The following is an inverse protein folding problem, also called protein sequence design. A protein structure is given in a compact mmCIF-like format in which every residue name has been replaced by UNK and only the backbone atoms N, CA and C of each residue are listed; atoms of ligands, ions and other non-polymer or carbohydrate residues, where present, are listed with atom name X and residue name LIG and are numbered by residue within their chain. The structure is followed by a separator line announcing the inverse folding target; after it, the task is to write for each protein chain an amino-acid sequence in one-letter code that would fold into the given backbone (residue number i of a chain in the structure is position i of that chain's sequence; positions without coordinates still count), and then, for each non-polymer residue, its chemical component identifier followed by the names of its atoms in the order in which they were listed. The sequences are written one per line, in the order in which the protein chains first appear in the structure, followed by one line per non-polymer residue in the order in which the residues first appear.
data_IF_041978092522
#
_entry.id   IF_041978092522
#
_cell.length_a   1.000
_cell.length_b   1.000
_cell.length_c   1.000
_cell.angle_alpha   90.00
_cell.angle_beta   90.00
_cell.angle_gamma   90.00
#
_symmetry.space_group_name_H-M   'P 1'
#
loop_
_entity.id
_entity.type
_entity.pdbx_description
1 polymer ?
#
# COMPACT_ATOMS: atom_id res chain seq x y z
N UNK A 1 6.33 -12.95 -12.30
CA UNK A 1 6.28 -11.65 -11.67
C UNK A 1 4.80 -11.87 -11.11
N UNK A 2 4.51 -10.54 -10.31
CA UNK A 2 3.25 -11.09 -9.64
C UNK A 2 2.02 -10.00 -10.04
N UNK A 3 0.88 -10.82 -10.84
CA UNK A 3 -0.21 -9.96 -11.74
C UNK A 3 -0.58 -8.74 -10.69
N UNK A 4 -0.45 -7.46 -11.23
CA UNK A 4 -1.53 -6.35 -10.69
C UNK A 4 -2.80 -6.32 -11.04
N UNK A 5 -3.40 -7.16 -11.91
CA UNK A 5 -4.72 -7.45 -12.41
C UNK A 5 -5.65 -8.21 -11.12
N UNK A 6 -6.26 -7.48 -10.83
CA UNK A 6 -7.66 -7.98 -10.01
C UNK A 6 -8.50 -9.32 -10.16
N UNK A 7 -7.50 -10.25 -9.10
CA UNK A 7 -8.57 -11.60 -9.24
C UNK A 7 -9.38 -11.69 -8.32
N UNK A 8 -9.80 -12.78 -7.87
CA UNK A 8 -10.78 -13.53 -6.96
C UNK A 8 -9.82 -13.55 -5.28
N UNK A 9 -10.48 -13.51 -4.54
CA UNK A 9 -9.59 -13.48 -2.89
C UNK A 9 -9.05 -14.29 -2.73
N UNK A 10 -8.95 -15.34 -3.08
CA UNK A 10 -7.98 -16.87 -2.61
C UNK A 10 -7.21 -16.37 -3.24
N UNK A 11 -6.76 -16.45 -5.21
CA UNK A 11 -5.60 -15.90 -6.25
C UNK A 11 -5.29 -14.53 -5.09
N UNK A 12 -5.60 -13.32 -4.77
CA UNK A 12 -5.11 -12.54 -4.19
C UNK A 12 -4.26 -12.82 -2.90
N UNK A 13 -4.85 -13.60 -1.61
CA UNK A 13 -4.10 -14.49 -0.77
C UNK A 13 -3.32 -14.80 -1.14
N UNK A 14 -3.47 -15.84 -2.05
CA UNK A 14 -1.58 -16.15 -2.13
C UNK A 14 -0.77 -15.39 -3.20
N UNK A 15 -1.09 -14.83 -3.86
CA UNK A 15 -0.61 -13.61 -4.30
C UNK A 15 0.29 -12.72 -2.99
N UNK A 16 -0.46 -12.46 -2.30
CA UNK A 16 0.04 -11.58 -0.95
C UNK A 16 0.77 -12.32 -0.16
N UNK A 17 0.59 -13.86 0.33
CA UNK A 17 1.66 -14.67 1.03
C UNK A 17 3.01 -14.87 0.19
N UNK A 18 2.95 -14.78 -1.09
CA UNK A 18 4.40 -15.21 -1.63
C UNK A 18 5.39 -13.53 -1.84
N UNK A 19 4.08 -12.55 -2.24
CA UNK A 19 4.96 -11.07 -1.36
C UNK A 19 5.64 -10.87 -0.21
N UNK A 20 4.70 -11.53 0.51
CA UNK A 20 5.21 -11.41 1.92
C UNK A 20 6.51 -12.08 2.80
N UNK A 21 6.53 -13.21 1.65
CA UNK A 21 7.60 -14.12 1.65
C UNK A 21 8.74 -13.34 0.94
N UNK A 22 8.64 -13.37 -0.05
CA UNK A 22 9.68 -12.27 -0.73
C UNK A 22 10.17 -11.01 0.26
N UNK A 23 9.62 -10.67 0.87
CA UNK A 23 9.48 -9.68 1.88
C UNK A 23 10.65 -9.64 3.50
N UNK A 24 10.09 -11.06 3.81
CA UNK A 24 10.58 -11.18 4.91
C UNK A 24 11.78 -12.69 4.83
N UNK A 25 11.98 -13.46 3.65
CA UNK A 25 13.05 -14.41 3.49
C UNK A 25 14.30 -14.00 3.21
N UNK A 26 15.31 -14.24 3.16
CA UNK A 26 16.40 -14.08 2.95
C UNK A 26 16.79 -15.30 1.79
N UNK A 27 16.68 -14.07 0.46
CA UNK A 27 16.91 -15.00 -0.72
C UNK A 27 17.67 -14.33 -1.58
N UNK A 28 18.47 -14.90 -2.06
CA UNK A 28 19.69 -15.10 -3.04
C UNK A 28 20.12 -13.79 -3.59
N UNK A 29 18.88 -13.12 -4.07
CA UNK A 29 18.70 -11.60 -4.54
C UNK A 29 17.89 -10.72 -3.99
N UNK A 30 17.51 -10.30 -2.91
CA UNK A 30 18.22 -9.82 -1.61
C UNK A 30 18.32 -9.31 -0.77
N UNK A 31 19.30 -8.52 -0.71
CA UNK A 31 20.31 -8.07 0.42
C UNK A 31 19.62 -7.96 1.66
N UNK A 32 20.32 -8.29 2.96
CA UNK A 32 19.66 -8.12 4.83
C UNK A 32 19.25 -6.90 4.62
N UNK A 33 19.58 -5.71 3.54
CA UNK A 33 18.51 -4.41 3.93
C UNK A 33 17.55 -4.20 3.04
N UNK A 34 16.60 -4.93 2.79
CA UNK A 34 15.42 -4.92 1.85
C UNK A 34 14.64 -5.97 2.53
N UNK A 35 15.00 -6.31 4.36
CA UNK A 35 13.90 -7.57 4.49
C UNK A 35 13.52 -6.50 5.45
N UNK A 36 12.06 -7.00 5.80
CA UNK A 36 11.31 -6.69 6.74
C UNK A 36 11.29 -7.02 8.34
N UNK A 37 11.99 -6.72 8.87
CA UNK A 37 12.52 -7.29 10.52
C UNK A 37 11.18 -8.12 11.38
N UNK A 38 11.07 -9.55 11.70
CA UNK A 38 10.07 -10.30 12.10
C UNK A 38 9.55 -9.42 13.24
N UNK A 39 10.04 -8.73 13.78
CA UNK A 39 9.51 -7.60 15.18
C UNK A 39 8.52 -6.44 14.53
N UNK A 40 8.92 -5.71 13.52
CA UNK A 40 7.91 -4.93 12.76
C UNK A 40 6.73 -5.55 12.68
N UNK A 41 6.68 -6.99 11.91
CA UNK A 41 4.96 -7.44 11.36
C UNK A 41 4.78 -8.11 12.97
N UNK A 42 5.02 -8.35 13.82
CA UNK A 42 4.71 -8.92 15.07
C UNK A 42 4.06 -8.03 15.74
N UNK A 43 4.28 -6.63 15.89
CA UNK A 43 4.13 -5.64 16.70
C UNK A 43 3.01 -4.97 15.31
N UNK A 44 2.57 -5.30 14.48
CA UNK A 44 1.60 -5.04 13.36
C UNK A 44 0.42 -4.81 13.59
N UNK A 45 -0.68 -4.06 13.65
CA UNK A 45 -1.78 -3.71 13.86
C UNK A 45 -2.63 -4.10 12.66
N UNK A 46 -2.27 -4.20 11.38
CA UNK A 46 -2.61 -4.34 10.41
C UNK A 46 -1.72 -4.50 8.97
N UNK A 47 -1.61 -5.21 8.12
CA UNK A 47 -1.14 -5.99 7.09
C UNK A 47 -1.82 -5.57 5.76
N UNK A 48 -1.40 -4.73 4.67
CA UNK A 48 -1.57 -4.23 3.33
C UNK A 48 -0.75 -4.91 2.40
N UNK A 49 -1.13 -5.83 1.81
CA UNK A 49 0.02 -6.23 0.36
C UNK A 49 -0.87 -6.26 -1.33
N UNK A 50 0.19 -5.74 -1.40
CA UNK A 50 -0.59 -4.89 -3.25
C UNK A 50 0.82 -4.93 -4.08
N UNK A 51 0.21 -5.35 -5.22
CA UNK A 51 0.94 -5.09 -6.65
C UNK A 51 0.14 -4.13 -7.86
N UNK A 52 1.53 -3.70 -7.77
CA UNK A 52 0.67 -1.79 -8.50
C UNK A 52 1.80 -1.83 -9.75
N UNK A 53 0.43 -1.96 -11.07
CA UNK A 53 1.52 -0.98 -12.51
C UNK A 53 1.32 0.35 -11.84
N UNK A 54 2.61 0.90 -12.79
CA UNK A 54 2.35 2.09 -12.98
C UNK A 54 3.02 2.48 -14.15
N UNK A 55 2.23 3.06 -15.70
CA UNK A 55 3.03 3.48 -16.23
C UNK A 55 2.25 5.30 -17.05
N UNK A 56 3.42 5.34 -17.61
CA UNK A 56 3.08 6.59 -19.04
C UNK A 56 3.83 7.62 -19.29
N UNK A 57 3.45 8.70 -19.63
CA UNK A 57 4.67 9.43 -20.95
C UNK A 57 3.79 10.56 -20.45
N UNK A 58 4.45 12.14 -19.80
CA UNK A 58 3.56 13.38 -19.48
C UNK A 58 2.44 12.69 -18.59
N UNK A 59 1.46 11.99 -19.08
CA UNK A 59 0.41 11.93 -18.09
C UNK A 59 0.10 10.09 -17.61
N UNK A 60 0.15 10.08 -16.42
CA UNK A 60 0.57 8.51 -16.02
C UNK A 60 -0.55 8.17 -15.02
N UNK A 61 -0.77 6.80 -15.04
CA UNK A 61 -1.70 6.12 -14.72
C UNK A 61 -1.69 4.94 -13.88
N UNK A 62 -1.77 4.76 -12.96
CA UNK A 62 -1.57 3.64 -11.92
C UNK A 62 -3.03 2.61 -11.39
N UNK A 63 -2.54 1.45 -11.48
CA UNK A 63 -3.51 0.33 -10.98
C UNK A 63 -2.97 -0.78 -10.77
N UNK A 64 -3.89 -1.31 -9.34
CA UNK A 64 -3.30 -2.28 -8.59
C UNK A 64 -4.65 -2.90 -7.73
N UNK A 65 -4.16 -4.18 -7.48
CA UNK A 65 -4.96 -4.74 -6.66
C UNK A 65 -3.95 -5.42 -5.12
N UNK A 66 -4.63 -5.93 -4.38
CA UNK A 66 -4.24 -7.15 -3.36
C UNK A 66 -5.29 -7.24 -2.23
N UNK A 67 -4.30 -7.51 -0.75
CA UNK A 67 -5.54 -7.63 0.57
C UNK A 67 -5.31 -7.00 1.08
N UNK A 68 -5.82 -6.48 2.63
CA UNK A 68 -5.81 -6.06 3.79
C UNK A 68 -6.38 -6.78 4.78
N UNK A 69 -5.45 -7.18 5.89
CA UNK A 69 -5.66 -7.64 6.97
C UNK A 69 -5.62 -6.66 8.36
N UNK A 70 -6.52 -7.02 9.14
CA UNK A 70 -6.57 -6.46 10.40
C UNK A 70 -6.10 -7.40 11.43
N UNK A 71 -5.23 -6.93 12.91
CA UNK A 71 -5.68 -7.58 14.07
C UNK A 71 -6.81 -7.96 14.89
N UNK A 72 -6.96 -8.34 15.25
CA UNK A 72 -8.42 -8.23 15.89
C UNK A 72 -7.63 -7.98 17.81
N UNK A 73 -8.45 -7.29 18.33
CA UNK A 73 -8.69 -7.33 19.62
C UNK A 73 -7.66 -8.72 20.49
N UNK A 74 -8.16 -9.70 19.96
CA UNK A 74 -8.01 -10.81 20.84
C UNK A 74 -6.62 -11.11 20.33
N UNK A 75 -5.79 -10.96 19.46
CA UNK A 75 -4.45 -11.17 19.04
C UNK A 75 -4.20 -12.10 17.19
N UNK A 76 -5.19 -12.38 17.19
CA UNK A 76 -5.53 -13.20 15.78
C UNK A 76 -5.75 -12.32 14.46
N UNK A 77 -5.72 -12.67 13.63
CA UNK A 77 -6.05 -11.70 12.02
C UNK A 77 -7.27 -12.20 11.88
N UNK A 78 -7.95 -11.11 11.49
CA UNK A 78 -9.22 -11.42 10.33
C UNK A 78 -8.98 -12.02 9.12
N UNK A 79 -10.37 -12.10 8.48
CA UNK A 79 -10.36 -12.91 6.99
C UNK A 79 -9.64 -11.88 5.97
N UNK A 80 -8.75 -11.89 4.93
CA UNK A 80 -8.43 -11.05 3.97
C UNK A 80 -9.69 -10.72 3.49
N UNK A 81 -9.34 -8.96 3.52
CA UNK A 81 -10.11 -8.06 2.51
C UNK A 81 -9.70 -7.78 1.01
N UNK A 82 -10.24 -8.27 -0.24
CA UNK A 82 -10.00 -7.93 -1.19
C UNK A 82 -10.18 -5.82 -1.19
N UNK A 83 -8.88 -5.77 -1.72
CA UNK A 83 -8.71 -4.00 -2.15
C UNK A 83 -8.01 -3.97 -3.65
N UNK A 84 -8.25 -2.80 -3.83
CA UNK A 84 -7.86 -1.87 -5.53
C UNK A 84 -7.18 -0.50 -5.17
N UNK A 85 -6.03 -0.48 -5.83
CA UNK A 85 -5.58 1.17 -5.94
C UNK A 85 -6.01 1.56 -7.39
N UNK A 86 -6.45 3.01 -7.79
CA UNK A 86 -6.23 3.34 -8.43
C UNK A 86 -5.84 4.90 -8.91
N UNK A 87 -5.19 5.46 -9.47
CA UNK A 87 -4.74 6.85 -9.31
C UNK A 87 -4.70 7.01 -11.13
N UNK A 88 -4.28 8.38 -10.85
CA UNK A 88 -4.01 9.07 -12.26
C UNK A 88 -2.55 10.39 -11.64
N UNK A 89 -2.24 10.64 -12.74
CA UNK A 89 -1.04 11.77 -12.50
C UNK A 89 -0.79 12.22 -13.79
N UNK A 90 0.34 13.55 -13.60
CA UNK A 90 0.94 13.88 -14.59
C UNK A 90 2.13 14.33 -14.05
N UNK A 91 3.18 14.54 -15.12
CA UNK A 91 4.67 14.89 -14.58
C UNK A 91 5.77 14.68 -15.86
N UNK A 92 6.66 15.14 -15.50
CA UNK A 92 8.05 14.96 -16.72
C UNK A 92 8.06 13.31 -16.47
N UNK A 93 8.01 12.32 -16.73
CA UNK A 93 7.65 11.03 -16.12
C UNK A 93 7.62 10.30 -17.35
N UNK A 94 8.43 8.86 -17.42
CA UNK A 94 8.10 8.22 -18.66
C UNK A 94 8.48 6.88 -18.15
N UNK A 95 7.77 6.03 -18.41
CA UNK A 95 8.27 4.60 -18.23
C UNK A 95 7.14 3.50 -17.81
N UNK A 96 7.26 2.32 -17.30
CA UNK A 96 6.65 1.38 -16.86
C UNK A 96 7.13 0.76 -15.76
N UNK A 97 6.55 0.08 -14.60
CA UNK A 97 7.18 -0.14 -13.70
C UNK A 97 5.67 -0.98 -12.41
N UNK A 98 6.55 -2.03 -12.24
CA UNK A 98 5.70 -2.95 -11.49
C UNK A 98 5.94 -3.27 -9.84
N UNK A 99 5.38 -2.67 -8.88
CA UNK A 99 5.63 -2.45 -7.59
C UNK A 99 4.85 -3.46 -6.81
N UNK A 100 5.82 -4.31 -5.77
CA UNK A 100 5.02 -4.95 -4.85
C UNK A 100 5.13 -4.25 -3.54
N UNK A 101 3.81 -3.76 -3.07
CA UNK A 101 4.13 -3.10 -1.91
C UNK A 101 3.88 -4.02 -0.60
N UNK A 102 4.37 -3.72 0.98
CA UNK A 102 3.94 -4.24 2.20
C UNK A 102 3.70 -2.83 2.73
N UNK A 103 2.52 -2.86 3.13
CA UNK A 103 2.33 -1.65 3.95
C UNK A 103 2.07 -1.74 5.40
N UNK A 104 2.75 -1.83 6.46
CA UNK A 104 2.59 -2.24 7.94
C UNK A 104 2.13 -1.17 8.30
N UNK A 105 1.02 -1.21 9.27
CA UNK A 105 -0.31 -0.52 9.96
C UNK A 105 -0.45 -0.59 11.43
N UNK A 106 0.74 0.55 12.01
CA UNK A 106 1.16 0.16 13.18
C UNK A 106 0.20 0.54 14.61
N UNK A 107 -0.91 1.48 14.11
CA UNK A 107 -2.30 1.45 15.28
C UNK A 107 -3.48 1.52 14.60
N UNK A 108 -4.22 0.88 15.10
CA UNK A 108 -6.16 0.06 14.82
C UNK A 108 -6.22 1.69 14.09
N UNK A 109 -6.07 2.98 14.58
CA UNK A 109 -6.25 4.06 13.93
C UNK A 109 -6.70 3.87 12.28
N UNK A 110 -4.87 3.50 12.23
CA UNK A 110 -4.44 3.70 10.68
C UNK A 110 -4.85 2.55 10.00
N UNK A 111 -5.17 1.06 10.07
CA UNK A 111 -6.43 0.45 9.86
C UNK A 111 -7.76 0.15 9.36
N UNK A 112 -8.27 1.77 10.58
CA UNK A 112 -9.53 2.41 10.17
C UNK A 112 -9.77 3.07 9.37
N UNK A 113 -8.74 4.11 9.21
CA UNK A 113 -8.35 4.93 8.12
C UNK A 113 -8.35 3.97 6.62
N UNK A 114 -7.24 3.40 6.17
CA UNK A 114 -6.91 2.27 5.31
C UNK A 114 -8.54 1.98 4.86
N UNK A 115 -9.19 1.41 6.02
CA UNK A 115 -10.54 0.38 6.16
C UNK A 115 -12.04 1.39 5.29
N UNK A 116 -11.66 2.74 5.94
CA UNK A 116 -12.52 3.86 5.68
C UNK A 116 -12.24 3.97 3.73
N UNK A 117 -11.07 3.89 3.45
CA UNK A 117 -11.44 4.51 2.00
C UNK A 117 -10.55 5.47 1.51
N UNK A 118 -10.00 6.14 2.64
CA UNK A 118 -9.82 8.00 2.28
C UNK A 118 -8.29 8.10 1.31
N UNK A 119 -8.50 9.08 0.61
CA UNK A 119 -8.10 9.29 -0.94
C UNK A 119 -6.21 9.61 -0.22
N UNK A 120 -5.30 8.50 -0.35
CA UNK A 120 -4.48 8.31 0.08
C UNK A 120 -3.09 8.97 -1.15
N UNK A 121 -3.00 10.28 -0.97
CA UNK A 121 -2.04 10.73 -1.81
C UNK A 121 -1.15 11.83 -1.20
N UNK A 122 0.33 11.30 -1.54
CA UNK A 122 1.34 12.50 -2.10
C UNK A 122 2.73 11.85 -1.97
N UNK A 123 3.03 12.13 -3.91
CA UNK A 123 4.49 12.24 -4.23
C UNK A 123 5.87 11.60 -3.47
N UNK A 124 6.15 10.95 -4.22
CA UNK A 124 8.04 10.56 -4.22
C UNK A 124 8.55 9.40 -3.51
N UNK A 125 8.36 8.72 -2.98
CA UNK A 125 7.87 7.46 -2.01
C UNK A 125 6.67 7.32 -0.99
N UNK A 126 5.76 6.26 -1.09
CA UNK A 126 4.86 5.75 -0.81
C UNK A 126 4.84 6.31 0.53
N UNK A 127 4.27 7.45 1.37
CA UNK A 127 3.62 6.90 2.86
C UNK A 127 2.96 8.38 2.76
N UNK A 128 1.91 8.05 3.01
CA UNK A 128 1.07 9.43 3.47
C UNK A 128 -0.20 8.99 4.41
N UNK A 129 -0.32 9.29 5.66
CA UNK A 129 -0.78 9.23 7.11
C UNK A 129 -1.65 11.08 6.68
N UNK A 130 -3.06 10.00 6.27
CA UNK A 130 -4.40 11.32 6.22
C UNK A 130 -4.92 11.64 7.57
N UNK A 131 -4.65 12.46 8.37
CA UNK A 131 -5.35 13.18 9.09
C UNK A 131 -6.03 14.25 8.64
N UNK A 132 -7.48 14.51 9.00
CA UNK A 132 -8.53 14.85 8.30
C UNK A 132 -8.27 16.45 7.60
N UNK A 133 -8.55 16.12 6.22
CA UNK A 133 -8.40 17.87 5.59
C UNK A 133 -9.44 18.48 5.75
N UNK A 134 -9.28 19.70 6.60
CA UNK A 134 -10.41 20.77 6.26
C UNK A 134 -10.17 21.64 6.81
N UNK A 135 -9.59 23.09 5.75
CA UNK A 135 -9.83 24.48 5.21
C UNK A 135 -10.00 25.07 6.81
N UNK A 136 -9.36 26.24 6.64
CA UNK A 136 -9.13 27.76 7.07
C UNK A 136 -8.13 28.22 8.48
N UNK A 137 -7.85 29.30 8.04
CA UNK A 137 -7.04 30.24 9.08
C UNK A 137 -5.85 29.52 10.11
N UNK A 138 -4.49 30.01 10.03
CA UNK A 138 -4.19 30.96 11.24
C UNK A 138 -4.53 30.76 12.83
N UNK A 139 -3.53 29.09 13.03
CA UNK A 139 -3.71 28.96 14.25
C UNK A 139 -3.04 27.50 14.58
N UNK A 140 -2.02 28.01 15.21
CA UNK A 140 -0.88 26.63 15.79
C UNK A 140 -1.86 25.52 16.69
N UNK A 141 -1.41 24.44 16.02
CA UNK A 141 -2.08 23.28 16.56
C UNK A 141 -1.38 22.26 16.32
N UNK A 142 -0.61 21.45 17.61
CA UNK A 142 0.17 20.73 17.48
C UNK A 142 -0.13 19.29 16.34
N UNK A 143 1.15 19.51 15.79
CA UNK A 143 0.37 17.88 14.95
C UNK A 143 0.83 16.67 14.90
N UNK A 144 0.31 16.28 16.31
CA UNK A 144 0.57 15.06 16.66
C UNK A 144 -0.40 13.98 15.88
N UNK A 145 -0.25 13.63 14.50
CA UNK A 145 -0.78 12.16 13.80
C UNK A 145 0.33 11.32 13.62
N UNK A 146 0.41 10.53 15.12
CA UNK A 146 1.63 9.76 15.09
C UNK A 146 0.91 7.98 14.65
N UNK A 147 0.31 8.08 13.51
CA UNK A 147 0.27 6.65 12.97
C UNK A 147 1.35 6.43 11.72
N UNK A 148 2.71 5.90 12.47
CA UNK A 148 3.51 5.49 11.44
C UNK A 148 3.31 4.61 11.00
N UNK A 149 2.95 4.48 9.35
CA UNK A 149 3.02 3.78 8.71
C UNK A 149 4.06 3.21 8.06
N UNK A 150 4.60 2.02 7.68
CA UNK A 150 6.55 1.57 7.40
C UNK A 150 5.38 1.05 5.35
N UNK A 151 5.76 1.59 4.77
CA UNK A 151 5.67 0.63 3.52
C UNK A 151 7.22 0.46 2.79
N UNK A 152 7.08 -1.09 2.61
CA UNK A 152 8.39 -1.84 2.05
C UNK A 152 7.62 -1.97 0.41
N UNK A 153 8.65 -1.54 -0.24
CA UNK A 153 8.62 -1.54 -1.67
C UNK A 153 9.47 -2.30 -2.67
N UNK A 154 9.35 -2.90 -3.47
CA UNK A 154 9.85 -3.79 -4.66
C UNK A 154 9.43 -3.58 -5.85
N UNK A 155 9.99 -2.22 -6.50
CA UNK A 155 9.68 -2.15 -7.65
C UNK A 155 10.66 -3.10 -8.82
N UNK A 156 9.91 -3.24 -9.90
CA UNK A 156 10.83 -3.56 -10.64
C UNK A 156 10.25 -3.19 -12.20
N UNK A 157 11.02 -2.42 -13.22
CA UNK A 157 10.82 -1.57 -14.26
C UNK A 157 11.88 -0.62 -15.00
N UNK A 158 11.60 0.04 -15.57
CA UNK A 158 12.46 1.25 -16.09
C UNK A 158 11.09 2.58 -16.29
N UNK A 159 11.68 3.34 -14.99
CA UNK A 159 10.64 4.50 -14.93
C UNK A 159 11.72 5.14 -14.54
N UNK A 160 11.45 6.82 -15.07
CA UNK A 160 12.69 8.04 -14.99
C UNK A 160 11.44 9.00 -14.88
N UNK A 161 11.79 9.78 -13.84
CA UNK A 161 10.94 11.22 -13.97
C UNK A 161 11.10 11.80 -12.37
N UNK A 162 9.58 12.95 -12.56
CA UNK A 162 9.40 13.44 -11.54
C UNK A 162 7.62 13.75 -11.97
N UNK A 163 7.20 12.98 -11.04
CA UNK A 163 5.45 13.47 -11.11
C UNK A 163 4.58 13.82 -9.69
N UNK A 164 3.48 14.69 -10.14
CA UNK A 164 2.16 14.67 -9.32
C UNK A 164 1.21 13.38 -9.18
N UNK A 165 1.19 12.20 -8.67
CA UNK A 165 0.23 11.33 -8.82
C UNK A 165 -1.19 11.67 -7.42
N UNK A 166 -2.46 11.58 -8.23
CA UNK A 166 -3.99 11.51 -7.13
C UNK A 166 -4.15 9.99 -7.35
N UNK A 167 -4.06 9.28 -6.04
CA UNK A 167 -4.48 8.16 -6.09
C UNK A 167 -5.76 7.42 -4.52
N UNK A 168 -6.32 6.98 -5.12
CA UNK A 168 -7.55 6.14 -4.54
C UNK A 168 -7.55 5.10 -3.92
N UNK A 169 -7.98 4.34 -2.77
CA UNK A 169 -8.08 3.17 -2.42
C UNK A 169 -9.29 2.57 -2.28
N UNK A 170 -9.45 1.90 -2.73
CA UNK A 170 -10.93 1.03 -2.96
C UNK A 170 -11.27 -0.26 -2.45
N UNK A 171 -12.30 -0.19 -1.60
CA UNK A 171 -12.23 -1.83 -1.36
C UNK A 171 -13.02 -2.46 -2.46
N UNK A 172 -12.82 -3.62 -2.60
CA UNK A 172 -13.52 -4.50 -3.49
C UNK A 172 -14.86 -5.14 -3.31
N UNK A 173 -15.62 -4.48 -2.45
CA UNK A 173 -16.84 -5.27 -2.07
C UNK A 173 -17.03 -6.45 -2.89
N UNK A 174 -17.27 -6.58 -4.18
CA UNK A 174 -17.75 -7.53 -4.84
C UNK A 174 -17.28 -9.01 -4.48
N UNK A 175 -16.08 -8.33 -4.34
CA UNK A 175 -14.72 -9.89 -4.40
C UNK A 175 -14.80 -10.41 -2.76
N UNK A 176 -15.16 -9.40 -1.48
CA UNK A 176 -15.57 -9.25 -0.54
C UNK A 176 -16.73 -9.97 0.44
N UNK A 177 -17.79 -9.59 -0.64
CA UNK A 177 -19.49 -10.95 -0.61
C UNK A 177 -18.75 -12.15 -1.04
N UNK A 178 -19.63 -13.20 0.04
CA UNK A 178 -19.28 -13.99 -0.06
C UNK A 178 -20.21 -14.99 -0.88
#
# INVERSE_FOLDING_TARGET
VNNPIPSNLKSEAKKAAKILREFTEITSRNGPDKIIPPHVIAKAKGLAVLSVIKAGFLVTARGGSGIVLARLPNGTWSAPSAIGIAGLGGGFEIGIEVSDLVIILNHERAVEAFAKGGNLTLGGNLTVAIGPLGRNLEGDVALRSSAAVYTYCKSRGLFAGVSLEGTCLIERKETNRK
#
